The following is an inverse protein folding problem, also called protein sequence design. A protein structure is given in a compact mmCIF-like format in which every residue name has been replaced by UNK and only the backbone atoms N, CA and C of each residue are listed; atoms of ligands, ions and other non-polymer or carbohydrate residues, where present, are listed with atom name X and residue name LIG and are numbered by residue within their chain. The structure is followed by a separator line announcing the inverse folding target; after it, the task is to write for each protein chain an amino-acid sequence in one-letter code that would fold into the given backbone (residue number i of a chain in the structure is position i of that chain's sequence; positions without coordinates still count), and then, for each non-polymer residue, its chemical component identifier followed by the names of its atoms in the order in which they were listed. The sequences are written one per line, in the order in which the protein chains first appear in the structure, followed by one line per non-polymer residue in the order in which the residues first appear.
data_IF_938047841228
#
_entry.id   IF_938047841228
#
_cell.length_a   1.000
_cell.length_b   1.000
_cell.length_c   1.000
_cell.angle_alpha   90.00
_cell.angle_beta   90.00
_cell.angle_gamma   90.00
#
_symmetry.space_group_name_H-M   'P 1'
#
loop_
_entity.id
_entity.type
_entity.pdbx_description
1 polymer ?
#
# COMPACT_ATOMS: atom_id res chain seq x y z
N UNK A 1 22.07 3.80 -5.02
CA UNK A 1 21.52 4.98 -4.22
C UNK A 1 19.90 5.02 -4.36
N UNK A 2 19.67 5.75 -3.21
CA UNK A 2 18.51 6.27 -3.13
C UNK A 2 18.01 7.79 -3.94
N UNK A 3 17.23 7.37 -4.94
CA UNK A 3 16.77 9.13 -5.82
C UNK A 3 15.43 9.07 -5.08
N UNK A 4 15.30 10.66 -4.85
CA UNK A 4 14.02 11.24 -4.32
C UNK A 4 14.22 12.31 -5.26
N UNK A 5 12.30 12.76 -5.56
CA UNK A 5 12.31 13.98 -6.33
C UNK A 5 10.96 14.65 -5.81
N UNK A 6 10.91 15.52 -5.96
CA UNK A 6 8.88 16.19 -5.55
C UNK A 6 8.63 16.12 -7.06
N UNK A 7 7.20 15.78 -6.94
CA UNK A 7 6.46 15.82 -8.04
C UNK A 7 5.06 16.55 -8.05
N UNK A 8 5.04 17.25 -9.07
CA UNK A 8 3.74 18.40 -9.03
C UNK A 8 2.19 17.31 -9.31
N UNK A 9 1.40 17.47 -9.20
CA UNK A 9 0.26 16.61 -9.02
C UNK A 9 -0.05 17.24 -10.63
N UNK A 10 -0.39 15.67 -11.29
CA UNK A 10 -0.60 15.28 -12.93
C UNK A 10 -1.16 14.29 -13.00
N UNK A 11 -1.92 14.45 -13.92
CA UNK A 11 -2.69 12.85 -14.44
C UNK A 11 -2.57 11.85 -14.81
N UNK A 12 -1.10 11.68 -15.14
CA UNK A 12 -0.45 10.57 -15.49
C UNK A 12 1.48 10.78 -15.22
N UNK A 13 2.21 10.02 -14.86
CA UNK A 13 3.29 10.22 -14.58
C UNK A 13 4.29 9.21 -15.51
N UNK A 14 5.19 9.76 -16.10
CA UNK A 14 6.33 8.91 -16.78
C UNK A 14 7.62 8.70 -16.09
N UNK A 15 8.42 7.92 -16.38
CA UNK A 15 9.40 7.43 -15.57
C UNK A 15 10.75 7.03 -16.61
N UNK A 16 11.41 7.63 -16.63
CA UNK A 16 12.74 7.38 -17.87
C UNK A 16 13.96 7.18 -16.96
N UNK A 17 14.89 6.01 -16.87
CA UNK A 17 16.46 5.96 -15.95
C UNK A 17 17.11 6.12 -16.94
N UNK A 18 18.20 6.57 -17.18
CA UNK A 18 19.35 6.57 -17.86
C UNK A 18 20.55 6.71 -17.49
N UNK A 19 21.54 6.12 -17.61
CA UNK A 19 23.06 5.57 -17.18
C UNK A 19 24.13 6.26 -18.38
N UNK A 20 25.17 7.03 -18.04
CA UNK A 20 25.74 7.61 -19.16
C UNK A 20 25.35 8.04 -20.33
N UNK A 21 23.91 8.50 -20.69
CA UNK A 21 23.44 8.87 -21.49
C UNK A 21 22.61 7.45 -22.55
N UNK A 22 22.95 6.23 -21.87
CA UNK A 22 21.91 5.25 -22.09
C UNK A 22 20.39 5.06 -21.04
N UNK A 23 19.22 4.97 -22.21
CA UNK A 23 18.07 4.62 -21.48
C UNK A 23 18.34 3.05 -20.97
N UNK A 24 18.13 3.08 -19.52
CA UNK A 24 18.24 2.00 -18.88
C UNK A 24 17.00 1.52 -18.38
N UNK A 25 15.77 1.70 -17.96
CA UNK A 25 14.34 2.03 -18.16
C UNK A 25 13.35 2.75 -18.53
N UNK A 26 12.27 2.16 -18.39
CA UNK A 26 11.25 3.72 -18.45
C UNK A 26 9.76 3.27 -18.16
N UNK A 27 8.88 4.00 -17.54
CA UNK A 27 7.45 3.27 -17.41
C UNK A 27 6.66 4.60 -17.57
N UNK A 28 5.48 4.38 -18.24
CA UNK A 28 5.09 5.84 -18.69
C UNK A 28 3.12 5.18 -18.67
N UNK A 29 2.63 6.63 -18.15
CA UNK A 29 1.02 6.71 -18.03
C UNK A 29 0.35 6.04 -16.46
N UNK A 30 1.42 5.86 -15.92
CA UNK A 30 0.85 5.70 -14.49
C UNK A 30 0.21 6.82 -13.53
N UNK A 31 -1.04 6.50 -13.31
CA UNK A 31 -1.98 7.44 -12.51
C UNK A 31 -1.59 6.86 -10.87
N UNK A 32 -1.59 7.87 -10.26
CA UNK A 32 -2.06 7.75 -8.71
C UNK A 32 -3.26 7.45 -8.35
N UNK A 33 -3.88 6.69 -6.95
CA UNK A 33 -5.05 6.95 -6.80
C UNK A 33 -6.06 8.17 -6.67
N UNK A 34 -7.17 8.61 -7.40
CA UNK A 34 -7.46 9.61 -7.58
C UNK A 34 -7.99 10.71 -5.71
N UNK A 35 -7.74 10.16 -4.68
CA UNK A 35 -7.79 10.47 -3.75
C UNK A 35 -7.41 9.38 -2.38
N UNK A 36 -7.03 10.16 -1.15
CA UNK A 36 -6.51 9.09 0.00
C UNK A 36 -7.63 8.50 0.29
N UNK A 37 -7.81 6.94 0.64
CA UNK A 37 -8.67 6.41 0.91
C UNK A 37 -8.56 6.57 2.76
N UNK A 38 -9.63 6.28 3.38
CA UNK A 38 -10.51 6.88 4.86
C UNK A 38 -10.71 5.79 5.42
N UNK A 39 -10.67 4.98 6.42
CA UNK A 39 -10.83 3.94 7.38
C UNK A 39 -12.08 4.57 8.19
N UNK A 40 -13.29 3.74 7.92
CA UNK A 40 -14.33 4.23 8.02
C UNK A 40 -15.34 3.49 9.40
N UNK A 41 -14.49 2.62 9.75
CA UNK A 41 -15.34 2.02 11.06
C UNK A 41 -14.10 1.18 12.22
N UNK A 42 -12.83 2.80 12.19
CA UNK A 42 -12.16 2.29 13.46
C UNK A 42 -11.90 4.03 13.97
N UNK A 43 -11.68 4.50 14.91
CA UNK A 43 -11.13 5.69 15.21
C UNK A 43 -10.25 5.63 16.35
N UNK A 44 -9.02 6.32 16.23
CA UNK A 44 -7.96 6.44 16.78
C UNK A 44 -8.28 6.53 18.32
N UNK A 45 -7.78 5.16 19.08
CA UNK A 45 -8.13 5.52 20.74
C UNK A 45 -9.14 3.97 20.88
N UNK A 46 -9.35 3.03 20.14
CA UNK A 46 -10.35 2.25 19.93
C UNK A 46 -9.38 1.48 20.77
N UNK A 47 -10.30 0.67 21.38
CA UNK A 47 -9.37 -0.90 22.24
C UNK A 47 -10.10 -2.03 20.94
N UNK A 48 -8.98 -2.94 21.07
CA UNK A 48 -8.88 -4.25 20.52
C UNK A 48 -8.50 -5.33 21.71
N UNK A 49 -9.23 -6.55 21.62
CA UNK A 49 -8.88 -7.45 22.15
C UNK A 49 -7.80 -8.28 21.17
N UNK A 50 -6.47 -8.56 22.13
CA UNK A 50 -5.42 -9.47 21.56
C UNK A 50 -6.52 -10.80 21.36
N UNK A 51 -5.68 -11.29 20.27
CA UNK A 51 -6.52 -12.35 19.86
C UNK A 51 -7.20 -12.77 19.28
N UNK A 52 -8.31 -11.72 18.98
CA UNK A 52 -9.35 -11.36 18.14
C UNK A 52 -8.97 -10.86 16.73
N UNK A 53 -9.98 -11.02 16.11
CA UNK A 53 -9.75 -10.63 14.37
C UNK A 53 -10.28 -9.32 13.98
N UNK A 54 -9.49 -8.17 13.76
CA UNK A 54 -10.00 -6.99 13.43
C UNK A 54 -10.10 -7.06 12.00
N UNK A 55 -11.57 -6.36 12.10
CA UNK A 55 -11.96 -6.09 10.45
C UNK A 55 -11.69 -4.56 10.12
N UNK A 56 -11.45 -3.93 9.29
CA UNK A 56 -10.67 -3.06 8.88
C UNK A 56 -11.68 -2.39 7.78
N UNK A 57 -12.50 -1.53 7.24
CA UNK A 57 -13.18 -1.14 6.39
C UNK A 57 -12.47 0.30 6.20
N UNK A 58 -12.93 0.54 4.91
CA UNK A 58 -12.84 1.96 3.98
C UNK A 58 -13.30 2.15 3.13
N UNK A 59 -13.46 3.47 2.40
CA UNK A 59 -14.20 4.15 1.16
C UNK A 59 -13.42 3.72 -0.33
N UNK A 60 -14.27 3.69 -1.07
CA UNK A 60 -13.86 3.32 -2.45
C UNK A 60 -13.14 4.49 -2.72
N UNK A 61 -11.85 3.98 -3.77
CA UNK A 61 -11.06 5.77 -4.53
C UNK A 61 -10.93 4.98 -5.71
N UNK A 62 -11.02 5.72 -6.70
CA UNK A 62 -11.09 5.36 -8.32
C UNK A 62 -9.62 5.78 -8.43
N UNK A 63 -9.13 5.36 -9.52
CA UNK A 63 -8.05 4.63 -9.94
C UNK A 63 -6.83 4.08 -9.08
N UNK A 64 -7.62 2.39 -8.79
CA UNK A 64 -6.91 1.17 -7.88
C UNK A 64 -7.15 0.25 -8.71
N UNK A 65 -6.38 -0.14 -8.37
CA UNK A 65 -5.84 -1.87 -9.12
C UNK A 65 -5.96 -2.89 -8.15
N UNK A 66 -5.86 -2.45 -6.74
CA UNK A 66 -5.16 -3.53 -5.61
C UNK A 66 -5.38 -2.54 -4.16
N UNK A 67 -5.67 -3.50 -3.15
CA UNK A 67 -5.50 -2.40 -1.70
C UNK A 67 -4.54 -3.54 -1.10
N UNK A 68 -4.01 -2.64 0.25
CA UNK A 68 -3.53 -3.33 0.85
C UNK A 68 -3.37 -2.87 2.46
N UNK A 69 -2.99 -4.04 2.98
CA UNK A 69 -4.07 -3.13 4.74
C UNK A 69 -2.38 -3.20 5.05
N UNK A 70 -2.24 -2.99 6.06
CA UNK A 70 -0.61 -3.16 7.09
C UNK A 70 -1.12 -2.74 8.48
N UNK A 71 -0.32 -2.98 9.55
CA UNK A 71 -0.39 -2.68 10.57
C UNK A 71 0.99 -2.67 10.95
N UNK A 72 1.04 -1.43 12.15
CA UNK A 72 2.73 -1.47 12.56
C UNK A 72 2.70 -1.26 14.17
N UNK A 73 3.24 -1.37 14.42
CA UNK A 73 3.85 -0.87 15.97
C UNK A 73 5.28 0.07 16.35
N UNK A 74 5.55 0.99 16.15
CA UNK A 74 6.38 2.04 16.38
C UNK A 74 7.00 2.09 14.98
N UNK A 75 6.30 2.34 14.35
CA UNK A 75 7.17 2.01 12.79
C UNK A 75 7.60 0.80 12.15
N UNK A 76 7.71 0.22 12.91
CA UNK A 76 7.91 -1.02 12.50
C UNK A 76 6.68 -2.35 11.79
N UNK A 77 6.56 -2.75 10.68
CA UNK A 77 5.33 -3.55 10.17
C UNK A 77 5.04 -4.51 11.08
N UNK A 78 4.34 -5.03 11.20
CA UNK A 78 4.21 -6.15 12.19
C UNK A 78 3.16 -7.47 11.32
N UNK A 79 2.23 -6.66 10.52
CA UNK A 79 1.47 -7.56 9.82
C UNK A 79 0.86 -7.00 8.08
N UNK A 80 1.33 -7.31 7.11
CA UNK A 80 0.63 -6.89 5.81
C UNK A 80 -0.01 -7.54 4.92
N UNK A 81 -1.01 -7.49 4.39
CA UNK A 81 -2.29 -8.06 3.40
C UNK A 81 -1.48 -8.38 2.36
N UNK A 82 -2.19 -9.93 1.46
CA UNK A 82 -1.96 -10.06 0.09
C UNK A 82 -2.31 -8.67 -0.57
N UNK A 83 -2.10 -8.92 -1.88
CA UNK A 83 -3.20 -7.73 -2.75
C UNK A 83 -4.13 -8.09 -3.05
N UNK A 84 -5.06 -7.35 -2.31
CA UNK A 84 -6.80 -7.13 -2.57
C UNK A 84 -7.08 -6.57 -3.58
N UNK A 85 -8.32 -7.39 -4.46
CA UNK A 85 -8.92 -7.07 -5.36
C UNK A 85 -9.62 -5.52 -5.40
N UNK A 86 -9.64 -5.15 -6.57
CA UNK A 86 -9.99 -3.62 -6.34
C UNK A 86 -11.27 -3.27 -6.25
N UNK A 87 -12.44 -4.07 -6.21
CA UNK A 87 -13.60 -3.62 -5.81
C UNK A 87 -13.65 -4.17 -3.93
N UNK A 88 -12.46 -4.06 -3.39
CA UNK A 88 -12.66 -4.83 -1.90
C UNK A 88 -12.65 -3.48 -0.98
N UNK A 89 -13.52 -3.60 -0.21
CA UNK A 89 -13.80 -2.24 0.67
C UNK A 89 -13.39 -2.74 2.61
N UNK A 90 -12.41 -3.67 2.28
CA UNK A 90 -12.88 -4.36 3.85
C UNK A 90 -11.53 -5.24 3.91
N UNK A 91 -10.78 -5.71 5.30
CA UNK A 91 -10.20 -6.69 5.15
C UNK A 91 -10.49 -7.20 6.32
N UNK A 92 -9.85 -8.23 6.66
CA UNK A 92 -9.30 -8.87 8.17
C UNK A 92 -8.09 -9.39 8.72
N UNK A 93 -7.53 -8.53 9.87
CA UNK A 93 -6.61 -8.58 10.12
C UNK A 93 -6.63 -9.80 11.33
N UNK A 94 -5.66 -11.16 11.02
CA UNK A 94 -5.58 -11.94 11.99
C UNK A 94 -5.28 -11.62 13.39
N UNK A 95 -6.09 -11.82 14.28
CA UNK A 95 -5.90 -11.52 15.64
C UNK A 95 -4.35 -12.29 16.34
N UNK A 96 -3.32 -13.53 16.11
CA UNK A 96 -2.39 -13.98 16.00
C UNK A 96 -1.33 -12.50 15.69
N UNK A 97 -1.26 -11.34 15.05
CA UNK A 97 -0.62 -10.13 14.91
C UNK A 97 -0.45 -9.20 15.80
N UNK A 98 -1.55 -9.30 16.60
CA UNK A 98 -1.70 -8.02 17.54
C UNK A 98 -0.61 -8.67 18.89
N UNK A 99 0.13 -7.98 19.26
CA UNK A 99 0.99 -7.48 19.83
C UNK A 99 -0.19 -6.44 21.35
N UNK A 100 0.13 -6.70 22.35
CA UNK A 100 -0.57 -5.94 23.50
C UNK A 100 0.14 -4.49 23.86
N UNK A 101 -0.25 -3.63 22.96
CA UNK A 101 0.55 -2.50 22.48
C UNK A 101 -0.26 -1.88 21.42
N UNK A 102 0.01 -0.32 21.41
CA UNK A 102 -0.74 -0.09 20.48
C UNK A 102 -0.02 -0.09 18.86
N UNK A 103 -1.05 -0.29 18.15
CA UNK A 103 -0.89 -0.40 16.26
C UNK A 103 -1.45 0.49 15.37
N UNK A 104 -0.62 1.01 14.81
CA UNK A 104 -1.04 1.98 13.42
C UNK A 104 -1.42 0.72 12.18
N UNK A 105 -2.72 1.26 12.12
CA UNK A 105 -3.22 0.80 11.24
C UNK A 105 -3.57 2.18 10.12
N UNK A 106 -3.14 1.26 8.56
CA UNK A 106 -3.04 1.90 7.59
C UNK A 106 -3.74 1.05 6.31
N UNK A 107 -4.31 1.71 5.29
CA UNK A 107 -4.77 1.44 3.62
C UNK A 107 -4.24 2.12 2.86
N UNK A 108 -3.80 1.06 1.98
CA UNK A 108 -2.73 1.43 0.73
C UNK A 108 -3.59 1.57 -0.34
N UNK A 109 -3.89 2.36 -1.62
CA UNK A 109 -5.00 2.19 -2.44
C UNK A 109 -3.43 2.29 -3.91
N UNK A 110 -3.60 1.24 -4.37
CA UNK A 110 -2.52 0.82 -5.31
C UNK A 110 -3.07 0.91 -6.99
N UNK A 111 -1.90 1.30 -7.52
CA UNK A 111 -2.44 1.42 -9.02
C UNK A 111 -0.89 0.92 -9.71
N UNK A 112 -1.33 0.21 -10.49
CA UNK A 112 -0.25 -0.67 -11.11
C UNK A 112 0.57 -1.89 -10.67
N UNK A 113 -0.02 -2.37 -9.56
CA UNK A 113 -0.30 -3.52 -9.12
C UNK A 113 -1.80 -4.92 -9.04
N UNK A 114 -1.40 -5.94 -9.31
CA UNK A 114 -2.77 -6.74 -9.05
C UNK A 114 -2.23 -7.62 -8.68
N UNK A 115 -4.16 -7.72 -7.84
CA UNK A 115 -3.45 -9.56 -6.85
C UNK A 115 -3.29 -10.32 -7.88
N UNK A 116 -2.43 -10.87 -6.94
CA UNK A 116 -1.26 -11.94 -7.36
C UNK A 116 -0.12 -12.21 -7.46
N UNK A 117 0.43 -10.93 -7.83
CA UNK A 117 1.44 -9.74 -7.73
C UNK A 117 2.54 -10.06 -6.38
N UNK A 118 1.77 -10.34 -5.49
CA UNK A 118 2.02 -10.75 -4.18
C UNK A 118 3.90 -10.89 -4.02
N UNK A 119 3.95 -12.30 -4.82
CA UNK A 119 5.48 -12.28 -4.94
C UNK A 119 6.55 -11.51 -5.78
N UNK A 120 5.52 -10.72 -6.45
CA UNK A 120 6.77 -9.39 -7.19
C UNK A 120 7.18 -8.59 -6.04
N UNK A 121 6.44 -8.05 -5.07
CA UNK A 121 6.75 -7.15 -3.96
C UNK A 121 7.90 -8.02 -3.25
N UNK A 122 7.98 -8.82 -3.19
CA UNK A 122 9.35 -9.35 -2.41
C UNK A 122 10.31 -10.01 -3.25
N UNK A 123 9.96 -10.06 -4.30
CA UNK A 123 11.28 -10.75 -5.69
C UNK A 123 10.85 -10.22 -6.74
N UNK A 124 10.68 -9.24 -7.43
CA UNK A 124 10.29 -8.57 -8.79
C UNK A 124 11.27 -9.45 -9.61
N UNK A 125 10.55 -10.68 -10.29
CA UNK A 125 11.06 -11.32 -11.58
C UNK A 125 10.19 -10.67 -12.87
N UNK A 126 9.70 -9.82 -12.81
CA UNK A 126 9.30 -9.36 -13.89
C UNK A 126 9.16 -7.40 -13.77
N UNK A 127 8.90 -6.89 -14.51
CA UNK A 127 8.82 -5.08 -14.58
C UNK A 127 7.08 -5.05 -14.11
N UNK A 128 6.92 -4.48 -13.60
CA UNK A 128 5.05 -4.12 -13.60
C UNK A 128 5.16 -2.66 -14.09
N UNK A 129 4.70 -1.99 -15.25
CA UNK A 129 4.65 -0.39 -15.52
C UNK A 129 5.97 -0.24 -16.04
N UNK A 130 6.93 -0.64 -15.85
CA UNK A 130 8.28 -0.80 -16.35
C UNK A 130 8.80 -1.10 -17.36
N UNK A 131 9.71 -1.05 -18.65
CA UNK A 131 9.98 -1.58 -19.28
C UNK A 131 11.64 -1.75 -18.84
N UNK A 132 12.75 -2.38 -19.34
CA UNK A 132 14.05 -2.71 -18.66
C UNK A 132 14.27 -3.87 -17.57
N UNK A 133 14.83 -3.01 -16.47
CA UNK A 133 15.35 -3.59 -15.40
C UNK A 133 13.81 -4.36 -14.77
N UNK A 134 14.30 -5.15 -13.46
CA UNK A 134 13.14 -6.13 -12.80
C UNK A 134 12.43 -4.83 -11.52
N UNK A 135 11.60 -4.10 -11.85
CA UNK A 135 11.10 -3.56 -10.86
C UNK A 135 9.62 -3.38 -11.06
N UNK A 136 8.75 -1.92 -10.01
CA UNK A 136 7.45 -1.57 -10.11
C UNK A 136 8.01 0.17 -10.52
N UNK A 137 6.73 0.69 -11.31
CA UNK A 137 6.50 1.69 -11.36
C UNK A 137 4.65 1.52 -10.99
N UNK A 138 4.59 2.48 -10.04
CA UNK A 138 3.28 2.45 -9.49
C UNK A 138 2.78 3.60 -9.00
N UNK A 139 1.61 4.11 -8.80
CA UNK A 139 1.09 4.66 -7.86
C UNK A 139 0.25 4.38 -6.40
N UNK A 140 0.48 5.00 -4.81
CA UNK A 140 0.34 4.54 -4.18
C UNK A 140 -0.50 5.94 -3.43
N UNK A 141 -1.61 5.74 -2.85
CA UNK A 141 -2.34 6.50 -2.05
C UNK A 141 -2.56 5.56 -0.52
N UNK A 142 -1.91 6.32 0.74
CA UNK A 142 -1.98 6.20 1.67
C UNK A 142 -2.88 7.14 2.67
N UNK A 143 -4.19 5.94 3.61
CA UNK A 143 -4.69 6.54 4.64
C UNK A 143 -3.77 6.98 5.69
N UNK A 144 -4.87 8.29 6.35
CA UNK A 144 -3.89 8.47 7.74
C UNK A 144 -3.93 7.07 8.18
N UNK A 145 -3.24 7.17 9.55
CA UNK A 145 -2.62 6.20 10.52
C UNK A 145 -4.16 6.00 11.50
N UNK A 146 -4.90 5.03 11.91
CA UNK A 146 -5.55 4.44 12.58
C UNK A 146 -5.21 3.83 13.96
N UNK A 147 -4.58 4.61 15.17
CA UNK A 147 -4.18 4.06 15.98
C UNK A 147 -5.29 2.81 17.13
N UNK A 148 -4.97 2.36 17.21
CA UNK A 148 -5.78 1.12 17.78
C UNK A 148 -4.77 0.44 19.12
N UNK A 149 -5.64 0.51 20.23
CA UNK A 149 -4.75 0.23 21.95
C UNK A 149 -5.19 -1.43 22.06
N UNK A 150 -4.28 -2.16 21.86
CA UNK A 150 -4.42 -3.63 21.94
C UNK A 150 -4.49 -3.90 23.52
N UNK A 151 -5.39 -4.81 24.12
CA UNK A 151 -5.38 -4.98 25.52
C UNK A 151 -5.29 -6.66 25.77
N UNK A 152 -4.63 -7.54 26.37
CA UNK A 152 -4.88 -8.85 26.54
C UNK A 152 -6.23 -9.12 27.41
#
# INVERSE_FOLDING_TARGET
GLYQTSLTTADSYDLTITHDGNLIASGAGVTIPESIPVITNLDSGDVHQRESDLTVEWNSVSNVTSWQVTSAVSGSQVYESILLPLDATSHIIPGSYFLPVTHDIQVNAINGLYPGDDNALSNPEVGYEIEGPKGYFMGIAQSDNVEIIVND
#
